data_IF_044175621629
#
_entry.id   IF_044175621629
#
_cell.length_a   1.000
_cell.length_b   1.000
_cell.length_c   1.000
_cell.angle_alpha   90.00
_cell.angle_beta   90.00
_cell.angle_gamma   90.00
#
_symmetry.space_group_name_H-M   'P 1'
#
loop_
_entity.id
_entity.type
_entity.pdbx_description
1 polymer ?
#
# COMPACT_ATOMS: atom_id res chain seq x y z
N UNK A 1 -77.76 15.70 -7.48
CA UNK A 1 -76.58 14.57 -7.57
C UNK A 1 -75.92 15.72 -8.15
N UNK A 2 -74.72 15.77 -7.23
CA UNK A 2 -73.09 16.69 -7.76
C UNK A 2 -72.83 15.94 -7.09
N UNK A 3 -71.17 15.69 -8.78
CA UNK A 3 -70.25 15.11 -8.48
C UNK A 3 -68.92 15.26 -8.13
N UNK A 4 -68.79 15.27 -7.08
CA UNK A 4 -67.63 15.67 -6.11
C UNK A 4 -66.20 15.01 -6.95
N UNK A 5 -65.09 16.03 -7.09
CA UNK A 5 -64.09 15.87 -8.03
C UNK A 5 -63.20 15.08 -7.12
N UNK A 6 -62.23 14.44 -7.49
CA UNK A 6 -61.29 13.39 -6.65
C UNK A 6 -60.45 14.57 -6.14
N UNK A 7 -59.64 14.27 -4.99
CA UNK A 7 -58.58 15.39 -4.58
C UNK A 7 -56.88 15.08 -5.29
N UNK A 8 -56.67 16.25 -5.47
CA UNK A 8 -55.10 16.46 -6.30
C UNK A 8 -54.63 15.83 -5.34
N UNK A 9 -53.22 14.95 -5.51
CA UNK A 9 -52.01 14.90 -5.38
C UNK A 9 -51.34 15.32 -4.45
N UNK A 10 -50.41 15.12 -3.15
CA UNK A 10 -50.01 15.89 -2.59
C UNK A 10 -48.86 16.53 -3.38
N UNK A 11 -48.20 17.68 -3.40
CA UNK A 11 -46.81 17.74 -4.39
C UNK A 11 -45.24 16.86 -3.79
N UNK A 12 -45.24 15.72 -4.69
CA UNK A 12 -43.29 15.55 -4.60
C UNK A 12 -43.18 14.52 -3.06
N UNK A 13 -43.95 13.44 -3.00
CA UNK A 13 -43.01 12.41 -2.59
C UNK A 13 -41.29 12.69 -2.32
N UNK A 14 -40.85 12.96 -1.58
CA UNK A 14 -39.70 13.17 -0.84
C UNK A 14 -39.46 11.48 -1.09
N UNK A 15 -38.83 11.52 -1.99
CA UNK A 15 -38.13 9.48 -2.27
C UNK A 15 -37.59 9.57 -0.77
N UNK A 16 -37.34 8.59 -0.19
CA UNK A 16 -36.71 8.20 0.91
C UNK A 16 -35.43 8.21 0.84
N UNK A 17 -34.37 9.14 0.72
CA UNK A 17 -33.21 9.69 0.65
C UNK A 17 -32.07 7.99 1.09
N UNK A 18 -32.19 7.61 -0.31
CA UNK A 18 -31.52 5.95 -0.45
C UNK A 18 -30.65 5.98 0.95
N UNK A 19 -30.22 4.84 1.39
CA UNK A 19 -29.32 4.97 2.43
C UNK A 19 -27.92 5.12 1.70
N UNK A 20 -27.79 5.98 2.25
CA UNK A 20 -26.38 6.56 1.76
C UNK A 20 -25.35 5.63 1.68
N UNK A 21 -24.75 4.94 0.55
CA UNK A 21 -24.15 3.74 0.42
C UNK A 21 -22.61 4.24 1.34
N UNK A 22 -22.83 3.08 1.99
CA UNK A 22 -22.02 2.89 3.14
C UNK A 22 -20.46 3.38 3.36
N UNK A 23 -20.31 4.44 4.18
CA UNK A 23 -18.61 4.41 4.43
C UNK A 23 -17.60 5.30 2.75
N UNK A 24 -18.01 6.83 3.05
CA UNK A 24 -17.10 7.11 2.18
C UNK A 24 -15.62 6.38 1.83
N UNK A 25 -15.42 6.22 0.66
CA UNK A 25 -14.06 5.16 0.81
C UNK A 25 -12.84 6.59 0.87
N UNK A 26 -11.74 6.47 1.50
CA UNK A 26 -10.78 7.50 2.06
C UNK A 26 -9.65 6.31 1.67
N UNK A 27 -8.65 7.20 0.81
CA UNK A 27 -7.67 6.78 0.07
C UNK A 27 -6.60 6.13 0.96
N UNK A 28 -6.11 5.25 0.37
CA UNK A 28 -5.19 4.37 1.47
C UNK A 28 -3.81 4.93 1.17
N UNK A 29 -3.21 5.42 2.79
CA UNK A 29 -1.83 5.82 2.57
C UNK A 29 -0.82 5.16 2.20
N UNK A 30 -0.25 4.86 1.38
CA UNK A 30 0.87 4.33 0.61
C UNK A 30 2.04 4.87 1.99
N UNK A 31 2.65 3.25 2.33
CA UNK A 31 3.64 3.59 3.23
C UNK A 31 4.85 2.98 2.41
N UNK A 32 5.88 3.25 2.15
CA UNK A 32 7.30 2.78 1.95
C UNK A 32 8.07 1.17 2.56
N UNK A 33 8.46 0.11 2.63
CA UNK A 33 8.83 -0.59 2.98
C UNK A 33 10.59 -0.59 1.88
N UNK A 34 11.42 -1.21 2.67
CA UNK A 34 12.88 -1.72 2.29
C UNK A 34 13.03 -3.33 2.84
N UNK A 35 13.31 -4.51 2.08
CA UNK A 35 13.66 -5.33 2.56
C UNK A 35 15.00 -5.40 2.52
N UNK A 36 14.79 -5.75 3.78
CA UNK A 36 16.53 -5.86 5.00
C UNK A 36 17.05 -7.24 5.18
N UNK A 37 17.51 -8.20 4.13
CA UNK A 37 18.61 -9.02 4.23
C UNK A 37 19.01 -9.47 5.51
N UNK A 38 19.06 -10.33 6.29
CA UNK A 38 19.77 -10.38 7.36
C UNK A 38 19.74 -12.10 7.57
N UNK A 39 21.48 -12.53 7.89
CA UNK A 39 21.14 -13.96 8.04
C UNK A 39 20.63 -14.86 6.99
N UNK A 40 20.64 -14.83 5.63
CA UNK A 40 19.63 -14.95 4.86
C UNK A 40 18.57 -15.22 4.82
N UNK A 41 17.60 -14.49 5.89
CA UNK A 41 15.95 -14.44 5.99
C UNK A 41 15.80 -12.73 5.53
N UNK A 42 14.89 -13.17 4.72
CA UNK A 42 14.42 -11.34 3.95
C UNK A 42 13.13 -10.75 4.79
N UNK A 43 13.14 -9.94 5.01
CA UNK A 43 12.43 -8.64 6.40
C UNK A 43 12.33 -7.61 5.65
N UNK A 44 10.70 -7.21 5.52
CA UNK A 44 10.17 -5.98 5.07
C UNK A 44 10.05 -5.15 6.20
N UNK A 45 11.01 -4.00 6.39
CA UNK A 45 10.90 -3.04 7.36
C UNK A 45 10.21 -1.84 6.64
N UNK A 46 9.23 -1.38 8.05
CA UNK A 46 8.98 0.29 7.18
C UNK A 46 9.81 1.07 7.48
N UNK A 47 9.40 2.27 6.20
CA UNK A 47 10.28 3.10 6.60
C UNK A 47 9.80 4.02 7.63
N UNK A 48 10.75 5.55 7.78
CA UNK A 48 10.20 6.32 8.85
C UNK A 48 8.66 7.06 8.36
N UNK A 49 7.67 7.74 8.53
CA UNK A 49 6.71 8.27 8.40
C UNK A 49 7.37 9.13 7.49
N UNK A 50 8.46 10.17 7.98
CA UNK A 50 9.14 11.19 7.61
C UNK A 50 9.71 10.61 5.92
N UNK A 51 11.00 9.75 5.94
CA UNK A 51 11.37 9.45 4.67
C UNK A 51 10.11 8.93 3.58
N UNK A 52 9.29 7.90 3.86
CA UNK A 52 7.67 7.55 3.41
C UNK A 52 7.50 8.45 2.41
N UNK A 53 6.89 9.68 3.68
CA UNK A 53 6.20 11.00 2.91
C UNK A 53 7.05 11.55 2.14
N UNK A 54 8.25 11.37 1.84
CA UNK A 54 9.45 12.31 0.91
C UNK A 54 9.47 11.23 -0.23
N UNK A 55 10.04 9.69 0.16
CA UNK A 55 9.22 9.02 -1.08
C UNK A 55 8.05 8.91 -1.63
N UNK A 56 7.00 9.25 -1.06
CA UNK A 56 5.71 9.40 -1.95
C UNK A 56 6.04 10.66 -2.80
N UNK A 57 6.20 11.47 -2.13
CA UNK A 57 6.37 12.90 -2.83
C UNK A 57 7.32 12.98 -4.24
N UNK A 58 8.50 11.86 -3.96
CA UNK A 58 9.33 12.12 -4.94
C UNK A 58 8.99 10.78 -6.05
N UNK A 59 8.16 10.29 -5.88
CA UNK A 59 7.48 9.17 -6.49
C UNK A 59 6.65 10.15 -7.73
N UNK A 60 5.60 10.40 -6.60
CA UNK A 60 4.58 11.32 -7.63
C UNK A 60 5.21 12.52 -8.72
N UNK A 61 5.81 13.00 -8.05
CA UNK A 61 6.47 14.03 -8.91
C UNK A 61 7.26 13.69 -9.79
N UNK A 62 8.22 12.23 -9.60
CA UNK A 62 9.56 11.79 -10.55
C UNK A 62 8.92 10.67 -11.38
N UNK A 63 8.06 11.09 -11.55
CA UNK A 63 7.21 10.20 -12.94
C UNK A 63 7.34 10.80 -14.31
N UNK A 64 8.27 11.87 -14.04
CA UNK A 64 8.71 12.62 -15.19
C UNK A 64 10.43 12.67 -15.46
N UNK A 65 10.50 12.76 -13.92
CA UNK A 65 12.18 12.95 -13.77
C UNK A 65 13.28 11.07 -13.76
N UNK A 66 13.75 11.68 -14.85
CA UNK A 66 14.72 10.16 -14.96
C UNK A 66 15.55 10.36 -13.69
N UNK A 67 15.52 9.39 -12.87
CA UNK A 67 16.66 9.17 -11.88
C UNK A 67 16.83 9.83 -10.24
N UNK A 68 15.40 9.84 -10.24
CA UNK A 68 14.69 10.71 -8.11
C UNK A 68 15.44 9.62 -7.54
N UNK A 69 16.65 10.42 -6.78
CA UNK A 69 16.89 9.81 -5.58
C UNK A 69 17.09 10.83 -4.29
N UNK A 70 16.23 9.91 -3.48
CA UNK A 70 15.65 10.43 -1.95
C UNK A 70 16.48 10.01 -0.98
N UNK A 71 17.33 10.92 -0.42
CA UNK A 71 18.32 10.57 1.00
C UNK A 71 16.85 10.35 2.25
N UNK A 72 17.30 8.71 2.77
CA UNK A 72 16.41 8.71 3.59
C UNK A 72 17.42 8.07 4.83
N UNK A 73 16.69 7.63 6.26
CA UNK A 73 17.43 7.71 7.65
C UNK A 73 18.06 8.80 7.80
N UNK A 74 18.21 10.16 7.42
CA UNK A 74 19.00 10.66 7.86
C UNK A 74 19.90 11.43 6.94
N UNK A 75 20.07 10.82 5.71
CA UNK A 75 21.16 11.27 4.74
C UNK A 75 22.38 9.71 4.61
N UNK A 76 21.66 8.71 5.43
CA UNK A 76 22.79 7.36 5.35
C UNK A 76 22.49 6.51 4.58
N UNK A 77 21.34 6.93 3.71
CA UNK A 77 20.98 6.03 2.66
C UNK A 77 20.21 6.93 1.54
N UNK A 78 20.53 6.32 0.51
CA UNK A 78 19.65 6.97 -0.72
C UNK A 78 19.32 6.09 -1.30
N UNK A 79 17.94 6.37 -1.55
CA UNK A 79 16.79 5.56 -2.31
C UNK A 79 16.99 5.78 -3.33
N UNK A 80 16.87 5.35 -4.56
CA UNK A 80 16.27 4.98 -5.77
C UNK A 80 15.25 4.83 -6.29
N UNK A 81 14.36 5.65 -6.56
CA UNK A 81 12.86 5.16 -7.22
C UNK A 81 12.85 4.38 -8.19
N UNK A 82 13.97 4.84 -9.10
CA UNK A 82 13.54 4.61 -10.65
C UNK A 82 13.95 3.23 -10.25
N UNK A 83 15.04 2.49 -9.56
CA UNK A 83 15.29 1.00 -9.20
C UNK A 83 14.57 -0.23 -8.58
N UNK A 84 14.27 1.02 -7.69
CA UNK A 84 13.52 0.71 -6.48
C UNK A 84 14.67 -0.30 -5.46
N UNK A 85 15.03 0.92 -5.09
CA UNK A 85 16.53 0.07 -4.58
C UNK A 85 17.32 1.45 -3.64
N UNK A 86 17.59 0.74 -2.03
CA UNK A 86 18.28 1.67 -1.55
C UNK A 86 19.40 1.12 -1.23
N UNK A 87 20.15 2.48 -1.25
CA UNK A 87 22.05 2.26 -1.22
C UNK A 87 22.50 2.97 0.06
N UNK A 88 23.59 2.07 0.67
CA UNK A 88 24.53 2.90 1.63
C UNK A 88 25.04 4.28 1.27
N UNK A 89 25.30 5.27 1.86
CA UNK A 89 26.33 6.26 1.16
C UNK A 89 27.28 6.32 1.65
N UNK A 90 27.39 6.30 3.05
CA UNK A 90 28.81 6.43 3.91
C UNK A 90 29.63 4.71 3.49
N UNK A 91 28.84 3.74 3.56
CA UNK A 91 29.33 2.42 3.99
C UNK A 91 29.01 1.25 2.65
N UNK A 92 29.73 0.88 2.34
CA UNK A 92 29.23 -0.74 0.89
C UNK A 92 28.45 -1.57 1.72
N UNK A 93 27.07 -1.57 1.62
CA UNK A 93 26.09 -2.27 1.70
C UNK A 93 25.32 -2.89 0.91
N UNK A 94 24.97 -4.07 0.61
CA UNK A 94 23.88 -4.53 -0.29
C UNK A 94 22.67 -3.47 -0.84
N UNK A 95 22.52 -3.61 -2.03
CA UNK A 95 21.17 -2.49 -1.79
C UNK A 95 19.91 -3.17 -1.82
N UNK A 96 19.70 -2.02 -0.78
CA UNK A 96 18.00 -3.05 -0.18
C UNK A 96 16.80 -2.93 -1.33
N UNK A 97 15.68 -4.11 -1.10
CA UNK A 97 14.85 -3.56 -2.39
C UNK A 97 13.53 -2.45 -1.66
N UNK A 98 13.26 -1.70 -2.48
CA UNK A 98 12.39 -0.68 -1.64
C UNK A 98 10.90 -1.05 -2.47
N UNK A 99 9.96 -0.95 -2.04
CA UNK A 99 8.33 -0.71 -2.40
C UNK A 99 7.84 0.09 -1.86
N UNK A 100 6.71 0.69 -2.33
CA UNK A 100 5.53 1.42 -2.09
C UNK A 100 4.36 0.17 -1.83
N UNK A 101 3.66 0.11 -0.65
CA UNK A 101 3.05 -1.00 -0.01
C UNK A 101 1.79 -0.15 0.51
N UNK A 102 0.53 -0.62 -0.21
CA UNK A 102 -0.82 -0.22 0.42
C UNK A 102 -0.93 -1.34 0.93
N UNK A 103 -1.35 -2.34 0.75
CA UNK A 103 -1.75 -4.11 1.15
C UNK A 103 -0.75 -5.13 1.15
N UNK A 104 -1.27 -5.53 2.41
CA UNK A 104 -0.44 -6.58 3.13
C UNK A 104 -0.93 -8.10 3.28
N UNK A 105 -0.67 -8.99 3.01
CA UNK A 105 -1.17 -10.30 3.11
C UNK A 105 -0.20 -10.95 4.37
N UNK A 106 -1.51 -11.89 5.49
CA UNK A 106 -0.61 -12.42 6.32
C UNK A 106 0.20 -13.74 5.94
N UNK A 107 1.91 -13.75 6.04
CA UNK A 107 2.39 -14.80 5.77
C UNK A 107 2.14 -15.99 6.66
N UNK A 108 2.73 -17.09 6.06
CA UNK A 108 2.41 -18.62 6.39
C UNK A 108 3.47 -18.75 7.61
N UNK A 109 4.45 -18.89 7.84
CA UNK A 109 5.43 -19.01 8.65
C UNK A 109 5.84 -17.92 9.84
N UNK A 110 5.37 -16.98 9.54
CA UNK A 110 6.27 -16.13 10.73
C UNK A 110 4.68 -15.56 11.30
N UNK A 111 3.99 -15.50 10.79
CA UNK A 111 2.26 -14.21 11.30
C UNK A 111 2.59 -13.38 11.01
N UNK A 112 4.03 -13.07 9.68
CA UNK A 112 4.41 -11.74 9.17
C UNK A 112 3.55 -11.20 8.41
N UNK A 113 3.14 -9.60 8.04
CA UNK A 113 2.47 -8.97 7.22
C UNK A 113 3.38 -9.44 6.10
N UNK A 114 3.46 -9.33 4.91
CA UNK A 114 4.15 -9.20 3.32
C UNK A 114 3.44 -8.30 2.45
N UNK A 115 3.96 -7.19 2.06
CA UNK A 115 3.74 -6.27 1.07
C UNK A 115 2.80 -7.10 0.20
N UNK A 116 2.42 -6.55 -0.82
CA UNK A 116 1.80 -6.70 -2.11
C UNK A 116 2.90 -6.53 -3.02
N UNK A 117 3.38 -6.66 -4.15
CA UNK A 117 3.57 -5.45 -5.55
C UNK A 117 2.84 -5.02 -5.74
N UNK A 118 3.56 -3.37 -6.26
CA UNK A 118 2.67 -2.19 -6.33
C UNK A 118 1.68 -2.46 -7.51
N UNK A 119 2.06 -3.19 -8.74
CA UNK A 119 0.57 -3.39 -9.53
C UNK A 119 0.05 -4.03 -8.82
N UNK A 120 -0.26 -5.18 -8.22
CA UNK A 120 -1.24 -5.53 -7.68
C UNK A 120 -1.97 -5.02 -6.35
N UNK A 121 -1.01 -4.36 -5.85
CA UNK A 121 -1.97 -3.09 -4.70
C UNK A 121 -2.47 -2.44 -5.55
N UNK A 122 -2.27 -1.98 -6.52
CA UNK A 122 -3.53 -1.14 -7.05
C UNK A 122 -4.44 -1.67 -7.41
N UNK A 123 -4.53 -2.60 -8.39
CA UNK A 123 -5.81 -3.17 -8.84
C UNK A 123 -6.47 -3.87 -7.45
N UNK A 124 -5.92 -3.83 -6.60
CA UNK A 124 -6.68 -4.46 -5.38
C UNK A 124 -7.73 -2.92 -4.49
N UNK A 125 -7.05 -2.35 -4.38
CA UNK A 125 -7.29 -0.68 -4.38
C UNK A 125 -8.27 -0.11 -5.34
N UNK A 126 -8.39 -0.04 -6.45
CA UNK A 126 -9.21 -0.05 -7.49
C UNK A 126 -10.51 -1.07 -7.04
N UNK A 127 -10.20 -2.27 -6.76
CA UNK A 127 -11.54 -3.15 -6.55
C UNK A 127 -12.39 -2.64 -5.13
N UNK A 128 -11.26 -2.56 -4.24
CA UNK A 128 -12.08 -1.86 -3.08
C UNK A 128 -12.68 -0.57 -2.93
N UNK A 129 -12.28 0.01 -4.04
CA UNK A 129 -12.81 1.92 -3.83
C UNK A 129 -14.36 1.52 -4.61
N UNK A 130 -14.39 -0.05 -5.98
CA UNK A 130 -15.63 -0.44 -6.34
C UNK A 130 -16.69 -0.80 -5.78
N UNK A 131 -15.97 -2.28 -4.87
CA UNK A 131 -16.64 -2.54 -3.97
C UNK A 131 -17.58 -1.17 -2.89
N UNK A 132 -16.60 -0.75 -2.34
CA UNK A 132 -17.11 0.25 -1.25
C UNK A 132 -18.28 1.47 -2.41
N UNK A 133 -17.74 2.04 -2.85
CA UNK A 133 -18.51 3.18 -3.57
C UNK A 133 -20.10 2.39 -4.47
N UNK A 134 -19.81 1.41 -5.25
CA UNK A 134 -20.81 0.64 -5.55
C UNK A 134 -21.61 -0.28 -5.11
N UNK A 135 -21.13 -0.56 -3.48
CA UNK A 135 -21.57 -1.76 -3.09
C UNK A 135 -20.71 -2.93 -3.84
N UNK A 136 -19.89 -3.05 -4.89
CA UNK A 136 -19.99 -4.55 -5.41
C UNK A 136 -18.99 -5.10 -4.70
N UNK A 137 -19.35 -5.95 -3.74
CA UNK A 137 -18.37 -6.97 -2.77
C UNK A 137 -18.66 -8.24 -3.45
N UNK A 138 -17.78 -8.95 -3.10
CA UNK A 138 -17.72 -10.39 -3.51
C UNK A 138 -16.69 -10.31 -4.87
N UNK A 139 -15.81 -8.76 -5.32
CA UNK A 139 -14.95 -9.62 -6.52
C UNK A 139 -14.03 -10.19 -5.89
N UNK A 140 -13.35 -11.33 -7.07
CA UNK A 140 -12.70 -11.81 -7.17
C UNK A 140 -11.69 -11.51 -7.70
N UNK A 141 -10.23 -10.76 -7.42
CA UNK A 141 -8.85 -10.26 -7.98
C UNK A 141 -7.48 -11.80 -8.50
N UNK A 142 -7.11 -12.20 -8.94
CA UNK A 142 -6.17 -13.03 -9.06
C UNK A 142 -4.93 -12.55 -9.14
N UNK A 143 -4.18 -12.96 -8.28
CA UNK A 143 -2.79 -12.20 -8.40
C UNK A 143 -2.08 -12.85 -9.13
N UNK A 144 -0.58 -12.27 -9.31
CA UNK A 144 0.19 -12.78 -11.03
C UNK A 144 0.52 -14.30 -10.02
N UNK A 145 0.80 -14.55 -9.12
CA UNK A 145 0.77 -15.88 -8.61
C UNK A 145 0.27 -16.91 -9.07
N UNK A 146 -1.55 -16.88 -9.14
CA UNK A 146 -2.78 -17.43 -10.27
C UNK A 146 -3.47 -17.09 -8.39
N UNK A 147 -3.15 -17.07 -7.43
CA UNK A 147 -3.82 -16.55 -6.34
C UNK A 147 -5.24 -16.14 -6.34
N UNK A 148 -5.96 -16.01 -5.43
CA UNK A 148 -7.60 -15.45 -5.53
C UNK A 148 -7.77 -15.06 -4.04
N UNK A 149 -7.80 -13.67 -4.42
CA UNK A 149 -8.39 -12.56 -3.39
C UNK A 149 -9.88 -11.88 -3.58
N UNK A 150 -10.69 -12.66 -2.61
CA UNK A 150 -11.85 -11.93 -2.37
C UNK A 150 -12.40 -11.00 -1.37
N UNK A 151 -12.83 -9.58 -1.60
CA UNK A 151 -13.34 -8.73 -0.96
C UNK A 151 -14.38 -8.98 -0.74
N UNK A 152 -14.90 -9.49 0.92
CA UNK A 152 -15.89 -9.55 1.59
C UNK A 152 -16.50 -8.76 2.34
N UNK A 153 -16.15 -8.05 2.37
CA UNK A 153 -16.24 -6.59 3.57
C UNK A 153 -15.11 -5.85 3.75
N UNK A 154 -15.33 -4.12 4.09
CA UNK A 154 -14.26 -3.87 3.93
C UNK A 154 -13.17 -4.30 5.18
N UNK A 155 -13.42 -4.89 6.45
CA UNK A 155 -12.70 -5.38 7.40
C UNK A 155 -12.28 -6.90 6.98
N UNK A 156 -12.97 -7.86 6.21
CA UNK A 156 -12.83 -8.94 5.84
C UNK A 156 -12.51 -9.36 4.53
N UNK A 157 -11.38 -9.35 4.11
CA UNK A 157 -10.44 -9.54 2.99
C UNK A 157 -9.82 -11.12 3.07
N UNK A 158 -9.88 -11.70 1.72
CA UNK A 158 -9.38 -12.97 2.01
C UNK A 158 -8.60 -13.29 0.82
N UNK A 159 -7.57 -13.96 1.33
CA UNK A 159 -6.24 -14.42 0.03
C UNK A 159 -6.46 -16.12 0.15
N UNK A 160 -6.95 -16.46 -1.44
CA UNK A 160 -7.17 -18.52 -1.44
C UNK A 160 -5.89 -18.67 -2.24
N UNK A 161 -4.74 -19.72 -1.59
CA UNK A 161 -3.84 -20.33 -2.63
C UNK A 161 -4.11 -20.99 -3.58
N UNK A 162 -3.91 -21.35 -5.11
CA UNK A 162 -4.50 -21.71 -5.73
C UNK A 162 -4.26 -23.49 -5.07
N UNK A 163 -4.89 -24.00 -4.65
CA UNK A 163 -4.99 -25.47 -4.83
C UNK A 163 -4.84 -25.75 -6.24
N UNK A 164 -3.19 -26.87 -6.04
CA UNK A 164 -3.12 -27.84 -7.02
C UNK A 164 -4.55 -28.86 -7.13
N UNK A 165 -5.06 -28.73 -7.98
CA UNK A 165 -5.96 -29.35 -8.13
C UNK A 165 -5.29 -31.04 -8.57
N UNK A 166 -4.68 -31.54 -7.76
CA UNK A 166 -4.03 -32.84 -7.23
C UNK A 166 -5.24 -34.19 -7.03
N UNK A 167 -5.81 -34.48 -7.67
CA UNK A 167 -6.33 -35.78 -8.37
C UNK A 167 -5.39 -36.30 -6.97
N UNK A 168 -5.49 -36.52 -6.18
CA UNK A 168 -4.75 -37.78 -5.63
C UNK A 168 -4.64 -37.51 -3.66
N UNK A 169 -5.05 -38.86 -3.94
CA UNK A 169 -5.74 -39.11 -2.58
C UNK A 169 -4.25 -39.63 -1.46
N UNK A 170 -3.83 -38.72 -0.88
CA UNK A 170 -3.23 -38.41 0.68
C UNK A 170 -2.09 -37.22 0.34
N UNK A 171 -3.05 -36.33 1.09
CA UNK A 171 -1.71 -35.39 1.98
C UNK A 171 -2.34 -34.58 3.02
N UNK A 172 -1.41 -34.71 4.12
CA UNK A 172 -2.29 -34.15 5.67
C UNK A 172 -2.85 -33.27 5.72
N UNK A 173 -3.98 -33.03 6.66
CA UNK A 173 -5.07 -31.76 5.91
C UNK A 173 -4.78 -30.69 7.21
N UNK A 174 -3.58 -30.15 7.33
CA UNK A 174 -3.24 -29.37 8.46
C UNK A 174 -2.88 -27.75 7.44
N UNK A 175 -1.90 -28.08 6.31
CA UNK A 175 -1.44 -26.86 5.48
C UNK A 175 -1.94 -26.33 4.35
N UNK A 176 -3.52 -27.23 3.38
CA UNK A 176 -3.71 -27.12 2.90
C UNK A 176 -4.94 -26.27 2.83
N UNK A 177 -4.98 -24.87 1.88
CA UNK A 177 -6.21 -24.02 1.84
C UNK A 177 -6.79 -23.12 2.77
N UNK A 178 -6.18 -22.81 4.07
CA UNK A 178 -6.98 -21.70 5.15
C UNK A 178 -6.77 -20.14 4.29
N UNK A 179 -7.90 -19.92 4.14
CA UNK A 179 -7.60 -18.67 3.76
C UNK A 179 -7.10 -17.58 4.57
N UNK A 180 -6.09 -16.70 4.18
CA UNK A 180 -4.87 -15.80 4.86
C UNK A 180 -5.78 -14.73 4.45
N UNK A 181 -5.84 -13.96 5.91
CA UNK A 181 -6.00 -12.48 5.96
C UNK A 181 -5.26 -11.33 5.08
N UNK A 182 -5.85 -10.63 4.37
CA UNK A 182 -5.65 -9.09 3.78
C UNK A 182 -5.68 -7.83 4.70
N UNK A 183 -4.63 -7.54 4.63
CA UNK A 183 -4.93 -6.00 5.36
C UNK A 183 -4.47 -5.05 4.64
N UNK A 184 -5.54 -3.73 5.04
CA UNK A 184 -5.35 -2.33 4.27
C UNK A 184 -4.67 -1.36 4.87
N UNK A 185 -3.24 -0.86 4.22
CA UNK A 185 -2.47 -0.01 4.86
C UNK A 185 -1.85 -0.46 6.37
N UNK A 186 -0.99 0.46 6.44
CA UNK A 186 0.01 0.10 8.23
C UNK A 186 -0.53 0.23 9.23
N UNK A 187 -1.63 0.90 9.25
CA UNK A 187 -2.51 0.92 10.11
C UNK A 187 -3.17 -0.40 10.61
N UNK A 188 -3.51 -0.74 9.50
CA UNK A 188 -4.27 -2.14 10.01
C UNK A 188 -3.22 -3.71 10.16
N UNK A 189 -1.98 -3.51 10.33
CA UNK A 189 -1.05 -4.12 10.52
C UNK A 189 -0.14 -4.03 11.80
N UNK A 190 0.61 -4.88 12.81
CA UNK A 190 0.91 -4.60 13.88
C UNK A 190 2.09 -4.47 13.85
N UNK A 191 2.55 -3.02 12.90
CA UNK A 191 3.76 -2.85 12.72
C UNK A 191 4.15 -1.17 13.24
N UNK A 192 5.32 -0.98 14.05
CA UNK A 192 5.46 0.15 14.77
C UNK A 192 6.65 1.04 13.67
N UNK A 193 5.56 2.42 13.12
CA UNK A 193 6.17 3.02 12.25
C UNK A 193 7.14 4.36 12.82
N UNK A 194 8.46 4.55 12.98
CA UNK A 194 8.93 5.42 13.28
C UNK A 194 8.69 6.35 13.10
N UNK A 195 8.72 7.29 13.65
CA UNK A 195 8.38 9.02 13.53
C UNK A 195 9.42 9.32 11.87
N UNK A 196 10.98 9.56 12.68
CA UNK A 196 11.84 9.34 11.27
C UNK A 196 12.82 10.37 12.16
N UNK A 197 13.94 10.37 11.88
CA UNK A 197 15.16 10.96 12.57
C UNK A 197 15.17 12.14 11.40
N UNK A 198 15.43 13.69 11.69
CA UNK A 198 15.59 14.75 10.76
C UNK A 198 17.07 14.63 10.09
N UNK A 199 16.63 15.23 8.73
CA UNK A 199 17.46 15.33 8.01
C UNK A 199 19.07 16.20 8.42
N UNK A 200 19.91 16.02 8.80
CA UNK A 200 21.08 16.31 9.33
C UNK A 200 21.94 17.41 8.53
N UNK A 201 21.64 18.79 8.83
CA UNK A 201 22.31 19.52 8.00
C UNK A 201 23.59 19.26 7.50
N UNK A 202 23.92 19.34 6.66
CA UNK A 202 25.19 19.18 5.82
C UNK A 202 25.81 17.77 6.28
N UNK A 203 25.65 16.31 5.35
CA UNK A 203 26.56 15.61 4.93
C UNK A 203 26.05 14.79 3.85
N UNK A 204 25.77 15.72 2.94
CA UNK A 204 25.92 15.08 1.29
C UNK A 204 27.31 15.85 0.74
N UNK A 205 28.28 14.63 0.70
CA UNK A 205 29.81 15.20 0.43
C UNK A 205 29.76 15.62 -1.40
N UNK A 206 28.50 15.26 -1.93
CA UNK A 206 28.49 15.68 -3.78
C UNK A 206 27.83 16.53 -3.48
N UNK A 207 27.05 17.84 -2.52
CA UNK A 207 26.31 19.15 -3.07
C UNK A 207 26.83 20.22 -1.88
N UNK A 208 28.03 20.27 -1.62
CA UNK A 208 28.60 21.55 -1.04
C UNK A 208 29.41 22.36 -2.44
N UNK A 209 28.50 22.65 -3.55
CA UNK A 209 28.91 23.59 -4.34
C UNK A 209 29.26 24.93 -3.76
N UNK A 210 30.14 25.44 -3.00
CA UNK A 210 30.95 26.37 -2.63
C UNK A 210 30.01 27.66 -3.10
N UNK A 211 29.25 28.30 -2.50
CA UNK A 211 28.32 29.91 -2.77
C UNK A 211 29.79 30.82 -2.47
N UNK A 212 30.61 30.94 -2.48
CA UNK A 212 31.45 31.73 -2.90
C UNK A 212 30.83 33.32 -2.69
N UNK A 213 30.34 33.67 -1.95
CA UNK A 213 29.86 34.84 -1.83
C UNK A 213 31.17 36.15 -2.37
N UNK A 214 30.78 36.42 -3.35
CA UNK A 214 31.58 37.43 -4.03
C UNK A 214 31.22 38.69 -2.85
N UNK A 215 32.46 39.27 -1.97
CA UNK A 215 32.64 40.76 -1.47
C UNK A 215 33.92 41.27 -2.33
N UNK A 216 32.94 41.97 -3.24
CA UNK A 216 34.10 43.48 -3.94
C UNK A 216 34.08 44.40 -2.75
N UNK A 217 35.72 44.39 -2.64
CA UNK A 217 36.23 45.97 -2.49
C UNK A 217 37.79 46.28 -2.62
#
# INVERSE_FOLDING_TARGET
MAAQEPPRPPPGSAEPLEPEPGGRYEAVVPHWFYCKVTDTRERWVPFSAQDSERLEAAHGAGKEQAGVVVPTSGGRYDVHLRERRRVAVYWEEEAAEVRRCTWFYKGDKDNKFIPYSEAFSEELEEAYMIAVTLGEWKKKLESPNREVIILHNPKLMVHYHPVASSDDWVSTPTEQGRPRTVKRGVENIAVEIPNGEPLLPCSHPKLCVTVSTGVSE
#
